data_IF_561124842645
#
_entry.id   IF_561124842645
#
_cell.length_a   1.000
_cell.length_b   1.000
_cell.length_c   1.000
_cell.angle_alpha   90.00
_cell.angle_beta   90.00
_cell.angle_gamma   90.00
#
_symmetry.space_group_name_H-M   'P 1'
#
loop_
_entity.id
_entity.type
_entity.pdbx_description
1 polymer ?
#
# COMPACT_ATOMS: atom_id res chain seq x y z
N UNK A 1 15.18 -8.22 7.23
CA UNK A 1 13.93 -8.76 6.32
C UNK A 1 14.27 -9.83 5.87
N UNK A 2 13.27 -10.98 6.39
CA UNK A 2 13.81 -12.27 6.22
C UNK A 2 12.82 -12.75 5.36
N UNK A 3 13.36 -13.21 4.37
CA UNK A 3 12.26 -14.07 3.05
C UNK A 3 12.22 -13.54 2.16
N UNK A 4 12.63 -11.98 1.99
CA UNK A 4 12.85 -11.64 0.66
C UNK A 4 13.99 -11.44 -0.35
N UNK A 5 14.36 -11.84 -1.64
CA UNK A 5 15.63 -11.62 -2.61
C UNK A 5 15.18 -10.47 -2.50
N UNK A 6 16.70 -9.98 -1.78
CA UNK A 6 16.98 -8.28 -1.69
C UNK A 6 17.93 -8.13 -2.95
N UNK A 7 17.42 -7.31 -4.13
CA UNK A 7 18.35 -7.21 -4.69
C UNK A 7 19.15 -6.30 -5.15
N UNK A 8 19.28 -5.32 -4.00
CA UNK A 8 19.65 -3.88 -4.00
C UNK A 8 20.24 -4.12 -2.04
N UNK A 9 21.36 -5.10 -1.83
CA UNK A 9 21.24 -5.26 -0.15
C UNK A 9 22.00 -3.86 0.15
N UNK A 10 22.91 -3.50 -0.42
CA UNK A 10 23.88 -2.41 -0.13
C UNK A 10 22.86 -1.22 -0.08
N UNK A 11 22.27 -0.46 -0.92
CA UNK A 11 21.13 0.35 -0.88
C UNK A 11 20.04 0.37 0.23
N UNK A 12 19.76 -1.18 0.29
CA UNK A 12 18.72 -1.31 1.35
C UNK A 12 19.21 -0.82 2.85
N UNK A 13 20.75 -0.76 3.13
CA UNK A 13 21.02 -0.86 4.10
C UNK A 13 21.57 0.72 4.16
N UNK A 14 21.75 1.27 3.38
CA UNK A 14 22.06 2.68 3.74
C UNK A 14 20.60 3.55 4.05
N UNK A 15 19.97 3.15 3.14
CA UNK A 15 18.08 3.16 3.50
C UNK A 15 17.98 2.26 4.94
N UNK A 16 17.93 2.16 5.58
CA UNK A 16 17.87 1.24 7.13
C UNK A 16 18.73 2.11 7.80
N UNK A 17 19.74 2.51 7.70
CA UNK A 17 21.05 3.28 9.05
C UNK A 17 19.99 4.63 8.36
N UNK A 18 20.18 5.51 7.31
CA UNK A 18 19.10 6.80 7.50
C UNK A 18 17.78 6.95 8.39
N UNK A 19 17.15 5.84 7.94
CA UNK A 19 16.20 5.58 9.04
C UNK A 19 15.95 5.63 10.51
N UNK A 20 17.23 4.81 11.03
CA UNK A 20 17.36 4.70 12.23
C UNK A 20 18.18 5.70 12.49
N UNK A 21 18.59 6.64 12.18
CA UNK A 21 19.50 8.02 12.35
C UNK A 21 18.62 9.19 12.71
N UNK A 22 17.42 8.61 12.71
CA UNK A 22 16.49 9.55 12.70
C UNK A 22 16.07 8.94 14.54
N UNK A 23 16.07 10.15 15.36
CA UNK A 23 15.20 9.78 16.70
C UNK A 23 13.89 9.54 16.91
N UNK A 24 13.19 8.73 17.20
CA UNK A 24 12.21 8.25 17.22
C UNK A 24 11.20 9.25 18.38
N UNK A 25 10.32 9.51 17.70
CA UNK A 25 9.52 10.61 18.23
C UNK A 25 8.34 9.96 19.55
N UNK A 26 8.66 10.19 20.71
CA UNK A 26 8.02 9.07 21.54
C UNK A 26 6.57 9.92 21.01
N UNK A 27 5.39 8.58 21.42
CA UNK A 27 4.07 7.99 21.08
C UNK A 27 3.55 8.40 19.34
N UNK A 28 4.14 8.78 18.32
CA UNK A 28 3.83 8.96 17.52
C UNK A 28 3.86 7.84 16.85
N UNK A 29 2.84 7.28 16.87
CA UNK A 29 2.40 6.05 16.20
C UNK A 29 2.12 5.30 14.84
N UNK A 30 2.55 6.59 14.02
CA UNK A 30 2.73 6.58 12.84
C UNK A 30 3.75 6.74 12.53
N UNK A 31 5.12 7.01 13.23
CA UNK A 31 6.45 6.93 12.84
C UNK A 31 6.77 6.41 12.19
N UNK A 32 7.20 4.52 12.26
CA UNK A 32 7.03 4.06 11.23
C UNK A 32 6.76 4.08 10.08
N UNK A 33 5.69 4.74 9.73
CA UNK A 33 5.03 4.72 8.37
C UNK A 33 5.49 6.07 7.41
N UNK A 34 5.76 6.72 8.47
CA UNK A 34 6.20 8.57 8.42
C UNK A 34 7.85 7.86 7.57
N UNK A 35 9.07 7.23 8.46
CA UNK A 35 10.22 6.90 8.11
C UNK A 35 9.81 5.80 6.51
N UNK A 36 9.40 5.18 6.63
CA UNK A 36 9.36 3.79 5.35
C UNK A 36 8.45 5.24 4.14
N UNK A 37 7.83 5.92 3.98
CA UNK A 37 7.51 6.71 3.41
C UNK A 37 8.29 8.22 3.10
N UNK A 38 9.10 8.08 4.01
CA UNK A 38 10.15 9.27 3.32
C UNK A 38 11.79 9.23 2.97
N UNK A 39 11.94 7.82 3.35
CA UNK A 39 13.13 6.84 3.51
C UNK A 39 13.18 5.76 2.09
N UNK A 40 12.11 5.03 2.37
CA UNK A 40 12.17 3.65 1.56
C UNK A 40 11.31 3.81 0.32
N UNK A 41 9.90 4.68 0.58
CA UNK A 41 8.85 4.43 -0.49
C UNK A 41 9.78 5.57 -1.83
N UNK A 42 10.58 6.08 -2.16
CA UNK A 42 11.32 6.82 -3.04
C UNK A 42 11.88 6.12 -3.78
N UNK A 43 12.90 5.26 -3.18
CA UNK A 43 13.60 3.82 -3.50
C UNK A 43 12.96 2.56 -3.89
N UNK A 44 11.59 2.13 -3.89
CA UNK A 44 11.01 1.30 -4.01
C UNK A 44 9.97 1.24 -5.42
N UNK A 45 10.02 2.65 -5.83
CA UNK A 45 8.96 3.04 -6.71
C UNK A 45 9.40 2.54 -8.25
N UNK A 46 8.42 1.96 -8.95
CA UNK A 46 8.88 0.74 -10.21
C UNK A 46 9.36 0.03 -10.02
N UNK A 47 9.48 -0.95 -8.93
CA UNK A 47 10.46 -2.27 -8.55
C UNK A 47 9.38 -2.78 -7.33
N UNK A 48 8.06 -2.47 -6.88
CA UNK A 48 7.11 -3.00 -6.01
C UNK A 48 5.45 -3.35 -7.07
N UNK A 49 4.96 -4.40 -7.06
CA UNK A 49 4.21 -4.76 -7.52
C UNK A 49 2.85 -4.47 -6.04
N UNK A 50 2.01 -3.51 -6.53
CA UNK A 50 0.91 -2.78 -5.60
C UNK A 50 -0.32 -2.99 -6.15
N UNK A 51 -1.24 -4.12 -5.33
CA UNK A 51 -2.78 -4.38 -5.75
C UNK A 51 -3.34 -2.87 -4.91
N UNK A 52 -3.42 -2.06 -5.58
CA UNK A 52 -4.46 -0.55 -5.04
C UNK A 52 -5.54 0.30 -5.91
N UNK A 53 -6.29 -0.32 -6.20
CA UNK A 53 -7.10 0.17 -7.37
C UNK A 53 -7.73 1.30 -6.18
N UNK A 54 -8.00 1.89 -5.05
CA UNK A 54 -8.62 2.83 -4.27
C UNK A 54 -7.70 4.43 -4.49
N UNK A 55 -6.22 3.80 -4.77
CA UNK A 55 -5.50 5.03 -4.40
C UNK A 55 -4.73 5.04 -5.97
N UNK A 56 -4.96 4.35 -7.06
CA UNK A 56 -4.13 4.33 -8.25
C UNK A 56 -3.58 5.80 -8.78
N UNK A 57 -4.64 7.12 -8.21
CA UNK A 57 -4.38 8.00 -8.74
C UNK A 57 -3.65 8.78 -7.95
N UNK A 58 -3.07 8.29 -6.44
CA UNK A 58 -1.69 8.86 -5.52
C UNK A 58 -0.78 8.12 -5.81
N UNK A 59 -0.80 6.98 -6.95
CA UNK A 59 0.55 6.06 -6.14
C UNK A 59 0.30 5.63 -7.99
N UNK A 60 1.08 6.48 -8.76
CA UNK A 60 1.25 5.71 -9.95
C UNK A 60 2.21 4.52 -10.02
N UNK A 61 1.42 3.36 -10.92
CA UNK A 61 1.77 2.10 -11.00
C UNK A 61 0.87 0.84 -9.88
N UNK A 62 -0.06 1.26 -9.49
CA UNK A 62 -0.80 0.18 -8.68
C UNK A 62 -1.94 -0.29 -9.65
N UNK A 63 -1.72 -1.59 -9.43
CA UNK A 63 -2.15 -2.12 -10.28
C UNK A 63 -3.74 -2.82 -9.52
N UNK A 64 -4.93 -2.75 -10.21
CA UNK A 64 -5.99 -3.36 -10.04
C UNK A 64 -5.82 -4.84 -9.09
N UNK A 65 -6.58 -5.41 -8.07
CA UNK A 65 -6.54 -6.86 -7.70
C UNK A 65 -7.41 -7.82 -8.96
N UNK A 66 -6.50 -9.07 -9.52
CA UNK A 66 -7.00 -9.74 -10.65
C UNK A 66 -8.24 -10.56 -10.54
N UNK A 67 -9.04 -10.18 -8.90
CA UNK A 67 -10.20 -10.30 -9.25
C UNK A 67 -11.29 -9.51 -8.44
N UNK A 68 -12.18 -10.14 -8.63
CA UNK A 68 -13.41 -9.13 -8.67
C UNK A 68 -13.88 -9.06 -7.02
N UNK A 69 -13.86 -7.95 -6.16
CA UNK A 69 -14.17 -8.06 -4.94
C UNK A 69 -15.77 -8.96 -5.06
N UNK A 70 -15.58 -9.52 -3.64
CA UNK A 70 -17.48 -10.06 -2.85
C UNK A 70 -17.42 -9.18 -1.78
N UNK A 71 -18.83 -8.89 -2.05
CA UNK A 71 -19.19 -8.54 -1.09
C UNK A 71 -18.25 -7.02 -0.09
N UNK A 72 -17.73 -7.09 1.12
CA UNK A 72 -16.98 -6.35 1.75
C UNK A 72 -15.49 -6.97 1.83
N UNK A 73 -15.69 -8.07 1.32
CA UNK A 73 -14.04 -8.82 1.57
C UNK A 73 -13.08 -8.38 0.99
N UNK A 74 -12.00 -7.85 1.77
CA UNK A 74 -10.63 -7.31 1.28
C UNK A 74 -9.19 -7.86 1.65
N UNK A 75 -8.19 -8.00 1.23
CA UNK A 75 -6.88 -8.41 1.97
C UNK A 75 -6.67 -7.24 2.50
N UNK A 76 -6.11 -8.35 3.87
CA UNK A 76 -6.11 -7.41 5.13
C UNK A 76 -7.05 -6.91 6.02
N UNK A 77 -8.37 -7.28 5.71
CA UNK A 77 -9.63 -7.48 6.51
C UNK A 77 -9.24 -8.29 7.68
N UNK A 78 -9.36 -7.89 8.83
CA UNK A 78 -9.44 -8.10 10.15
C UNK A 78 -10.29 -7.92 11.12
N UNK A 79 -10.57 -8.35 12.35
CA UNK A 79 -11.99 -8.15 12.91
C UNK A 79 -11.77 -6.86 14.13
N UNK A 80 -10.42 -6.73 13.65
CA UNK A 80 -9.93 -5.58 15.06
C UNK A 80 -10.23 -3.71 13.95
N UNK A 81 -11.03 -4.07 12.72
CA UNK A 81 -11.06 -2.99 12.23
C UNK A 81 -13.06 -3.19 11.51
N UNK A 82 -13.67 -2.69 12.59
CA UNK A 82 -15.17 -3.31 12.18
C UNK A 82 -15.53 -1.57 12.36
N UNK A 83 -15.15 -0.95 12.77
CA UNK A 83 -15.46 0.65 12.74
C UNK A 83 -15.05 1.37 11.43
N UNK A 84 -14.02 1.18 10.73
CA UNK A 84 -13.93 1.64 9.42
C UNK A 84 -14.79 0.71 8.07
N UNK A 85 -15.73 -0.29 7.94
CA UNK A 85 -16.46 -0.85 7.20
C UNK A 85 -17.00 0.67 6.28
N UNK A 86 -17.74 1.37 7.41
CA UNK A 86 -18.84 2.34 6.01
C UNK A 86 -18.38 3.05 5.21
N UNK A 87 -17.01 3.65 5.36
CA UNK A 87 -16.11 4.56 4.30
C UNK A 87 -15.42 3.40 3.35
N UNK A 88 -15.19 2.29 3.52
CA UNK A 88 -14.86 1.61 2.61
C UNK A 88 -16.21 0.73 1.78
N UNK A 89 -17.40 1.30 2.30
CA UNK A 89 -18.72 0.36 1.58
C UNK A 89 -18.91 1.58 0.74
N UNK A 90 -18.88 2.58 0.60
CA UNK A 90 -19.52 4.22 0.11
C UNK A 90 -18.54 4.65 -0.67
N UNK A 91 -17.42 3.78 -1.01
CA UNK A 91 -16.39 4.72 -1.80
C UNK A 91 -16.27 3.65 -3.28
N UNK A 92 -16.68 3.57 -4.75
CA UNK A 92 -16.23 3.54 -5.64
C UNK A 92 -14.78 3.16 -6.73
N UNK A 93 -14.81 2.70 -6.82
CA UNK A 93 -13.22 2.79 -7.71
C UNK A 93 -13.44 3.88 -8.60
N UNK A 94 -12.39 4.45 -8.67
CA UNK A 94 -12.39 5.77 -10.42
C UNK A 94 -12.00 4.72 -11.11
N UNK A 95 -13.17 4.76 -12.65
CA UNK A 95 -13.01 4.28 -13.90
C UNK A 95 -11.57 3.77 -14.34
N UNK A 96 -10.85 4.33 -14.50
CA UNK A 96 -9.14 4.34 -14.42
C UNK A 96 -8.64 3.56 -13.72
N UNK A 97 -8.93 3.07 -12.59
CA UNK A 97 -8.37 2.51 -11.13
C UNK A 97 -8.80 1.21 -11.78
N UNK A 98 -9.91 0.62 -12.51
CA UNK A 98 -10.29 -0.87 -12.54
C UNK A 98 -9.71 -1.57 -13.63
N UNK A 99 -9.94 -3.10 -13.79
CA UNK A 99 -9.78 -3.83 -14.65
C UNK A 99 -9.72 -3.37 -15.87
N UNK A 100 -9.15 -3.05 -16.72
CA UNK A 100 -9.28 -2.84 -17.86
C UNK A 100 -10.36 -3.93 -18.88
N UNK A 101 -10.32 -4.78 -18.43
CA UNK A 101 -11.20 -6.22 -19.24
C UNK A 101 -12.39 -6.29 -18.51
N UNK A 102 -12.39 -5.44 -17.23
CA UNK A 102 -13.75 -5.79 -16.55
C UNK A 102 -13.99 -4.50 -15.53
N UNK A 103 -14.26 -3.12 -16.61
CA UNK A 103 -14.92 -1.57 -15.87
C UNK A 103 -16.39 -1.88 -14.82
N UNK A 104 -16.90 -2.82 -15.37
CA UNK A 104 -18.08 -2.93 -14.12
C UNK A 104 -17.81 -3.22 -13.12
N UNK A 105 -16.59 -3.51 -12.60
CA UNK A 105 -16.31 -3.53 -11.12
C UNK A 105 -15.63 -2.82 -10.36
N UNK A 106 -16.69 -2.21 -10.21
CA UNK A 106 -17.36 -1.06 -9.31
C UNK A 106 -16.40 -0.79 -7.74
N UNK A 107 -16.39 -1.79 -7.61
CA UNK A 107 -15.86 -2.11 -5.57
C UNK A 107 -14.31 -2.31 -5.87
N UNK A 108 -13.21 -1.63 -5.16
CA UNK A 108 -12.17 -1.78 -4.49
C UNK A 108 -12.33 -2.14 -3.32
#
# INVERSE_FOLDING_TARGET
>A
LWGAYNKFPARLAAVRDAMLAVPPVKEQKTFDQIMLAKHLWPFMQGDLMEHDSYHCEIYPGSLPFPTQRREWRYCGWGPYKASKRTIVFKKQCPMACRPKDHPDWTWC
#
